data_IF_913363807500
#
_entry.id   IF_913363807500
#
_cell.length_a   1.000
_cell.length_b   1.000
_cell.length_c   1.000
_cell.angle_alpha   90.00
_cell.angle_beta   90.00
_cell.angle_gamma   90.00
#
_symmetry.space_group_name_H-M   'P 1'
#
loop_
_entity.id
_entity.type
_entity.pdbx_description
1 polymer ?
#
# COMPACT_ATOMS: atom_id res chain seq x y z
N UNK A 1 -18.55 -47.34 -10.47
CA UNK A 1 -19.46 -46.79 -9.55
C UNK A 1 -18.91 -45.14 -9.43
N UNK A 2 -18.60 -44.59 -10.74
CA UNK A 2 -19.68 -43.87 -11.31
C UNK A 2 -20.16 -42.20 -10.65
N UNK A 3 -18.48 -41.69 -10.34
CA UNK A 3 -18.81 -40.18 -9.69
C UNK A 3 -18.08 -38.94 -10.50
N UNK A 4 -18.55 -38.88 -11.96
CA UNK A 4 -18.41 -37.39 -12.54
C UNK A 4 -19.24 -36.48 -12.12
N UNK A 5 -18.89 -35.26 -12.63
CA UNK A 5 -20.09 -34.66 -13.26
C UNK A 5 -20.49 -33.51 -11.86
N UNK A 6 -19.72 -31.95 -11.96
CA UNK A 6 -19.94 -30.93 -12.09
C UNK A 6 -19.50 -29.99 -12.07
N UNK A 7 -18.47 -29.67 -12.23
CA UNK A 7 -17.54 -28.53 -12.20
C UNK A 7 -17.98 -27.70 -13.31
N UNK A 8 -18.85 -26.58 -12.77
CA UNK A 8 -19.83 -25.42 -14.00
C UNK A 8 -18.50 -24.89 -13.76
N UNK A 9 -18.56 -24.40 -15.55
CA UNK A 9 -17.83 -23.85 -16.40
C UNK A 9 -18.00 -22.17 -15.96
N UNK A 10 -17.01 -21.45 -15.46
CA UNK A 10 -16.50 -20.32 -15.61
C UNK A 10 -16.31 -19.47 -17.13
N UNK A 11 -17.12 -18.51 -17.77
CA UNK A 11 -16.69 -17.93 -19.07
C UNK A 11 -15.14 -17.73 -19.35
N UNK A 12 -14.17 -18.07 -19.86
CA UNK A 12 -13.15 -17.59 -19.91
C UNK A 12 -12.41 -16.75 -20.77
N UNK A 13 -13.46 -16.25 -21.75
CA UNK A 13 -13.68 -15.62 -22.95
C UNK A 13 -14.29 -13.78 -22.28
N UNK A 14 -13.86 -13.11 -21.66
CA UNK A 14 -14.04 -11.83 -21.67
C UNK A 14 -13.39 -10.86 -20.60
N UNK A 15 -12.21 -10.97 -20.41
CA UNK A 15 -11.29 -10.15 -20.04
C UNK A 15 -10.05 -10.05 -21.61
N UNK A 16 -10.80 -8.88 -21.49
CA UNK A 16 -9.79 -8.26 -23.32
C UNK A 16 -8.48 -8.26 -23.40
N UNK A 17 -7.73 -9.09 -24.05
CA UNK A 17 -6.67 -9.35 -24.27
C UNK A 17 -6.15 -7.99 -25.54
N UNK A 18 -6.26 -6.88 -25.09
CA UNK A 18 -6.56 -5.90 -25.64
C UNK A 18 -5.12 -4.97 -25.75
N UNK A 19 -4.25 -5.42 -24.95
CA UNK A 19 -2.72 -4.55 -24.53
C UNK A 19 -1.39 -5.55 -25.20
N UNK A 20 -1.86 -5.83 -26.26
CA UNK A 20 -0.99 -6.58 -27.31
C UNK A 20 -0.89 -5.59 -28.17
N UNK A 21 -1.05 -4.59 -28.17
CA UNK A 21 -0.93 -3.66 -29.39
C UNK A 21 0.71 -3.07 -29.20
N UNK A 22 1.16 -3.24 -30.37
CA UNK A 22 2.63 -3.20 -30.71
C UNK A 22 3.45 -2.02 -29.86
N UNK A 23 4.39 -2.75 -29.25
CA UNK A 23 5.47 -2.43 -28.61
C UNK A 23 6.30 -2.22 -29.66
N UNK A 24 6.39 -1.32 -30.75
CA UNK A 24 7.37 -0.81 -31.23
C UNK A 24 8.77 -0.18 -30.63
N UNK A 25 9.64 -1.12 -30.08
CA UNK A 25 10.78 -0.93 -29.20
C UNK A 25 11.81 -0.58 -30.09
N UNK A 26 12.08 0.99 -29.87
CA UNK A 26 13.12 1.20 -30.67
C UNK A 26 14.08 1.97 -29.69
N UNK A 27 15.15 0.86 -28.79
CA UNK A 27 15.86 0.83 -28.41
C UNK A 27 16.99 2.54 -28.39
N UNK A 28 16.36 3.50 -28.54
CA UNK A 28 17.06 4.59 -28.84
C UNK A 28 17.99 4.77 -27.75
N UNK A 29 19.36 4.55 -27.74
CA UNK A 29 19.97 5.25 -26.19
C UNK A 29 20.27 6.30 -26.35
N UNK A 30 19.57 7.77 -26.16
CA UNK A 30 19.74 8.70 -26.18
C UNK A 30 19.51 9.23 -24.24
N UNK A 31 20.46 10.08 -24.13
CA UNK A 31 20.48 10.89 -22.99
C UNK A 31 19.14 12.00 -22.88
N UNK A 32 18.02 11.69 -22.46
CA UNK A 32 17.02 12.62 -21.33
C UNK A 32 17.53 13.78 -21.13
N UNK A 33 17.43 14.86 -22.08
CA UNK A 33 17.37 16.32 -21.29
C UNK A 33 16.53 16.58 -20.05
N UNK A 34 17.36 16.88 -19.07
CA UNK A 34 17.10 17.60 -18.20
C UNK A 34 15.90 18.23 -18.43
N UNK A 35 14.86 17.77 -17.21
CA UNK A 35 13.02 18.23 -17.39
C UNK A 35 12.05 17.08 -18.04
N UNK A 36 12.73 16.02 -18.78
CA UNK A 36 11.85 15.66 -19.39
C UNK A 36 11.79 14.25 -18.13
N UNK A 37 11.61 14.21 -17.20
CA UNK A 37 11.81 13.09 -16.03
C UNK A 37 10.34 13.67 -15.89
N UNK A 38 9.22 12.23 -16.25
CA UNK A 38 7.85 12.37 -16.32
C UNK A 38 7.85 12.04 -14.93
N UNK A 39 6.96 12.75 -13.89
CA UNK A 39 6.67 12.27 -12.52
C UNK A 39 5.47 11.89 -12.76
N UNK A 40 4.96 11.45 -11.87
CA UNK A 40 3.41 10.51 -12.05
C UNK A 40 2.63 10.95 -10.42
N UNK A 41 2.37 11.04 -10.23
CA UNK A 41 1.29 10.59 -8.55
C UNK A 41 0.93 9.30 -8.48
N UNK A 42 1.03 8.89 -7.48
CA UNK A 42 -0.04 7.42 -7.01
C UNK A 42 -0.34 8.19 -5.57
N UNK A 43 -1.97 7.95 -5.56
CA UNK A 43 -2.61 7.94 -4.49
C UNK A 43 -3.94 6.71 -4.45
N UNK A 44 -3.65 6.15 -3.13
CA UNK A 44 -4.17 4.93 -2.86
C UNK A 44 -4.87 5.25 -1.36
N UNK A 45 -6.26 5.19 -1.27
CA UNK A 45 -7.09 5.44 -0.48
C UNK A 45 -8.05 4.49 -0.21
N UNK A 46 -9.12 4.35 0.93
CA UNK A 46 -10.41 3.62 1.07
C UNK A 46 -9.67 2.16 1.78
N UNK A 47 -8.62 2.23 2.42
CA UNK A 47 -8.43 1.35 3.79
C UNK A 47 -9.41 1.46 4.86
N UNK A 48 -9.95 0.11 5.39
CA UNK A 48 -10.54 0.05 6.43
C UNK A 48 -10.36 0.27 7.79
N UNK A 49 -8.94 -0.45 7.40
CA UNK A 49 -8.25 -0.40 8.82
C UNK A 49 -6.97 -0.56 8.70
N UNK A 50 -5.68 -0.35 9.56
CA UNK A 50 -4.46 0.41 9.47
C UNK A 50 -3.47 -1.29 9.84
N UNK A 51 -2.77 -1.30 9.19
CA UNK A 51 -1.44 -2.67 9.67
C UNK A 51 -1.22 -1.95 11.08
N UNK A 52 -0.56 -2.38 11.97
CA UNK A 52 0.11 -1.89 12.89
C UNK A 52 1.71 -1.97 12.36
N UNK A 53 1.90 -2.39 11.61
CA UNK A 53 3.26 -2.14 10.94
C UNK A 53 3.41 -0.85 10.05
N UNK A 54 1.73 0.26 10.32
CA UNK A 54 2.03 1.27 9.27
C UNK A 54 1.67 1.87 10.51
N UNK A 55 1.52 1.96 11.58
CA UNK A 55 1.44 3.19 12.98
C UNK A 55 3.02 2.72 13.45
N UNK A 56 3.47 3.86 14.31
CA UNK A 56 4.46 3.61 15.48
C UNK A 56 4.35 4.12 16.51
N UNK A 57 5.21 4.16 16.84
CA UNK A 57 5.24 4.29 18.51
C UNK A 57 7.14 4.66 18.73
N UNK A 58 7.05 5.64 19.72
CA UNK A 58 8.39 6.12 20.56
C UNK A 58 8.71 5.31 21.73
N UNK A 59 7.70 4.26 22.27
CA UNK A 59 7.76 4.06 23.70
C UNK A 59 8.34 1.99 23.25
N UNK A 60 9.24 1.68 23.91
CA UNK A 60 9.74 0.83 23.92
C UNK A 60 9.20 -0.66 24.82
N UNK A 61 8.24 0.04 25.71
CA UNK A 61 7.21 -1.06 26.41
C UNK A 61 6.12 -1.62 25.52
N UNK A 62 5.63 -0.42 24.56
CA UNK A 62 4.49 -0.92 23.34
C UNK A 62 5.12 -1.62 22.62
N UNK A 63 6.12 -1.83 21.84
CA UNK A 63 7.09 -2.32 21.06
C UNK A 63 7.39 -3.39 21.45
N UNK A 64 7.26 -3.94 22.66
CA UNK A 64 7.82 -5.03 23.43
C UNK A 64 6.31 -5.99 23.61
N UNK A 65 5.29 -4.99 23.57
CA UNK A 65 4.01 -5.96 24.24
C UNK A 65 3.11 -6.17 22.40
N UNK A 66 3.30 -5.00 20.94
CA UNK A 66 2.85 -5.10 20.42
C UNK A 66 3.38 -5.18 19.01
N UNK A 67 4.10 -6.95 18.57
CA UNK A 67 4.68 -7.41 17.60
C UNK A 67 3.97 -6.78 16.43
N UNK A 68 5.25 -5.98 15.39
CA UNK A 68 5.03 -5.99 14.15
C UNK A 68 4.98 -4.12 14.01
N UNK A 69 5.12 -3.09 15.41
CA UNK A 69 4.33 -1.67 14.95
C UNK A 69 6.32 -1.10 15.02
N UNK A 70 5.97 -0.58 14.19
CA UNK A 70 7.24 0.49 13.76
C UNK A 70 7.75 1.40 15.27
N UNK A 71 9.05 0.67 15.06
CA UNK A 71 9.77 1.78 15.98
C UNK A 71 9.95 3.49 16.22
N UNK A 72 9.53 3.65 15.25
CA UNK A 72 9.70 4.91 14.23
C UNK A 72 8.94 5.64 13.49
N UNK A 73 8.60 7.14 12.75
CA UNK A 73 7.99 7.36 11.62
C UNK A 73 8.61 6.78 10.53
N UNK A 74 9.88 6.95 10.39
CA UNK A 74 10.81 6.32 9.56
C UNK A 74 10.66 5.04 8.87
N UNK A 75 10.42 4.44 10.16
CA UNK A 75 9.61 2.36 9.91
C UNK A 75 8.75 2.67 9.29
N UNK A 76 7.91 3.15 9.98
CA UNK A 76 6.55 2.87 9.35
C UNK A 76 6.25 3.18 8.12
N UNK A 77 7.17 4.33 7.37
CA UNK A 77 7.27 5.02 5.99
C UNK A 77 7.83 4.08 4.95
N UNK A 78 9.05 3.70 5.76
CA UNK A 78 9.93 2.64 4.82
C UNK A 78 9.47 1.05 4.81
N UNK A 79 8.46 0.66 5.98
CA UNK A 79 7.27 -0.52 5.46
C UNK A 79 6.32 -0.33 4.27
N UNK A 80 5.57 1.09 4.81
CA UNK A 80 4.73 1.37 3.54
C UNK A 80 5.08 1.36 2.00
N UNK A 81 6.84 1.85 1.76
CA UNK A 81 7.21 2.54 0.59
C UNK A 81 7.57 0.80 0.49
N UNK A 82 8.11 -0.33 0.76
CA UNK A 82 8.86 -1.38 0.66
C UNK A 82 7.26 -2.13 -0.33
N UNK A 83 5.81 -2.20 1.02
CA UNK A 83 4.77 -2.58 0.50
C UNK A 83 4.31 -2.50 -0.96
N UNK A 84 4.16 -1.49 -0.99
CA UNK A 84 4.02 -0.50 -2.07
C UNK A 84 4.93 -0.65 -3.72
N UNK A 85 5.86 -0.91 -3.41
CA UNK A 85 7.22 -1.23 -4.18
C UNK A 85 7.16 -2.33 -4.80
N UNK A 86 6.96 -3.28 -3.78
CA UNK A 86 6.78 -4.96 -4.17
C UNK A 86 5.89 -5.62 -4.83
N UNK A 87 4.74 -4.48 -4.32
CA UNK A 87 3.63 -5.15 -5.72
C UNK A 87 3.78 -4.41 -6.48
N UNK A 88 4.12 -3.46 -6.98
CA UNK A 88 3.71 -2.94 -8.16
C UNK A 88 4.75 -3.48 -9.02
N UNK A 89 6.19 -3.49 -8.72
CA UNK A 89 7.28 -4.62 -9.18
C UNK A 89 6.97 -5.74 -9.28
N UNK A 90 6.21 -6.64 -8.50
CA UNK A 90 5.65 -7.83 -9.19
C UNK A 90 4.19 -7.83 -9.86
N UNK A 91 3.44 -6.99 -9.85
CA UNK A 91 2.49 -7.15 -10.98
C UNK A 91 3.46 -6.72 -12.53
N UNK A 92 4.71 -5.82 -12.49
CA UNK A 92 4.92 -5.16 -13.38
C UNK A 92 5.86 -6.78 -14.23
N UNK A 93 6.06 -7.46 -13.37
CA UNK A 93 6.84 -8.87 -13.89
C UNK A 93 6.19 -9.65 -13.81
N UNK A 94 5.00 -9.52 -13.32
CA UNK A 94 3.72 -10.70 -13.95
C UNK A 94 3.02 -9.62 -15.47
N UNK A 95 3.03 -8.87 -15.94
CA UNK A 95 2.38 -8.25 -16.86
C UNK A 95 3.66 -8.45 -17.86
N UNK A 96 5.38 -8.49 -17.79
CA UNK A 96 6.27 -8.61 -18.90
C UNK A 96 6.27 -10.25 -19.18
N UNK A 97 6.50 -11.02 -17.67
CA UNK A 97 6.56 -12.85 -18.53
C UNK A 97 5.05 -12.84 -19.16
N UNK A 98 3.95 -12.63 -18.77
CA UNK A 98 2.74 -12.60 -20.10
C UNK A 98 2.83 -11.94 -21.35
N UNK A 99 3.89 -10.92 -21.35
CA UNK A 99 3.97 -10.32 -22.68
C UNK A 99 5.09 -11.50 -23.21
N UNK A 100 6.10 -12.30 -22.36
CA UNK A 100 7.20 -13.05 -23.35
C UNK A 100 8.52 -12.24 -23.08
N UNK A 101 8.84 -11.27 -22.21
CA UNK A 101 9.42 -10.51 -22.73
C UNK A 101 10.85 -11.43 -21.78
N UNK A 102 12.07 -11.56 -22.14
CA UNK A 102 13.17 -11.97 -21.69
C UNK A 102 13.17 -11.74 -20.22
N UNK A 103 13.74 -12.51 -19.22
CA UNK A 103 14.13 -12.10 -17.94
C UNK A 103 15.23 -11.09 -17.94
N UNK A 104 16.30 -10.91 -18.47
CA UNK A 104 16.79 -9.78 -18.54
C UNK A 104 16.55 -8.67 -18.74
N UNK A 105 15.17 -8.13 -19.09
CA UNK A 105 14.69 -7.18 -20.05
C UNK A 105 13.66 -6.77 -18.91
N UNK A 106 13.13 -8.03 -18.24
CA UNK A 106 12.05 -7.54 -17.08
C UNK A 106 13.44 -6.88 -16.02
N UNK A 107 14.20 -7.65 -15.61
CA UNK A 107 15.39 -7.42 -14.60
C UNK A 107 15.80 -5.73 -14.65
N UNK A 108 15.86 -5.19 -15.86
CA UNK A 108 16.29 -4.05 -15.99
C UNK A 108 15.45 -2.66 -16.62
N UNK A 109 13.98 -3.46 -16.72
CA UNK A 109 13.02 -2.73 -16.20
C UNK A 109 12.75 -2.27 -15.08
N UNK A 110 12.87 -2.93 -14.48
CA UNK A 110 12.47 -2.92 -12.73
C UNK A 110 13.72 -2.18 -11.91
N UNK A 111 14.62 -2.31 -12.48
CA UNK A 111 15.93 -1.90 -11.94
C UNK A 111 15.86 -0.12 -11.95
N UNK A 112 15.32 0.36 -13.05
CA UNK A 112 15.01 1.59 -13.05
C UNK A 112 13.58 2.18 -12.31
N UNK A 113 12.90 1.76 -11.90
CA UNK A 113 12.39 2.33 -11.00
C UNK A 113 11.93 2.24 -9.65
N UNK A 114 12.02 3.92 -9.46
CA UNK A 114 11.80 4.27 -7.68
C UNK A 114 10.49 4.65 -7.45
N UNK A 115 10.04 4.33 -6.40
CA UNK A 115 8.92 5.07 -5.75
C UNK A 115 9.02 6.28 -4.91
N UNK A 116 8.88 6.99 -4.75
CA UNK A 116 9.12 7.83 -3.03
C UNK A 116 7.60 8.20 -2.78
N UNK A 117 7.10 7.39 -1.47
CA UNK A 117 5.69 7.26 -0.63
C UNK A 117 5.93 8.48 0.35
N UNK A 118 4.85 9.53 -0.28
CA UNK A 118 4.07 10.31 1.36
C UNK A 118 3.35 10.07 2.04
N UNK A 119 3.36 9.10 2.70
CA UNK A 119 2.62 8.34 3.83
C UNK A 119 2.48 9.14 5.45
N UNK A 120 1.87 9.70 6.31
CA UNK A 120 1.65 9.99 7.61
C UNK A 120 1.32 8.83 8.42
N UNK A 121 2.24 7.87 9.33
CA UNK A 121 1.81 6.98 10.17
C UNK A 121 1.49 7.58 11.22
N UNK A 122 0.72 6.95 11.78
CA UNK A 122 -0.45 7.07 13.24
C UNK A 122 0.66 7.08 14.20
N UNK A 123 0.90 8.14 15.17
CA UNK A 123 1.71 7.44 16.42
C UNK A 123 0.62 7.22 17.65
N UNK A 124 1.31 5.95 17.37
CA UNK A 124 0.22 5.07 18.80
C UNK A 124 0.72 5.22 20.00
N UNK A 125 0.06 6.18 20.60
CA UNK A 125 1.17 7.25 21.93
C UNK A 125 1.17 6.34 23.56
N UNK A 126 0.01 5.49 23.37
CA UNK A 126 0.18 4.24 24.23
C UNK A 126 -0.73 3.02 23.95
N UNK A 127 -0.33 1.85 23.95
CA UNK A 127 -1.17 0.92 23.67
C UNK A 127 -1.34 -0.21 25.08
N UNK A 128 -2.65 -0.46 25.53
CA UNK A 128 -2.25 -1.25 26.72
C UNK A 128 -3.07 -2.38 26.40
N UNK A 129 -2.93 -3.58 26.34
CA UNK A 129 -3.48 -5.03 25.87
C UNK A 129 -4.75 -5.37 26.30
N UNK A 130 -4.83 -4.51 27.48
CA UNK A 130 -5.79 -4.16 28.59
C UNK A 130 -6.38 -3.05 28.61
N UNK A 131 -7.92 -2.56 28.28
CA UNK A 131 -8.10 -1.34 29.06
C UNK A 131 -8.51 -1.23 29.98
N UNK A 132 -8.45 -2.18 31.23
CA UNK A 132 -8.78 -1.93 32.25
C UNK A 132 -7.74 -1.49 33.43
N UNK A 133 -6.01 -1.37 32.91
CA UNK A 133 -5.08 -1.62 33.71
C UNK A 133 -4.64 -0.04 33.98
N UNK A 134 -4.37 1.06 33.25
CA UNK A 134 -4.18 2.14 33.20
C UNK A 134 -4.97 3.57 33.18
N UNK A 135 -5.11 3.86 34.40
CA UNK A 135 -6.06 4.67 35.85
C UNK A 135 -4.97 6.43 35.45
N UNK A 136 -3.42 6.29 34.82
CA UNK A 136 -2.87 7.45 35.13
C UNK A 136 -3.31 8.32 34.23
N UNK A 137 -3.33 10.19 34.38
CA UNK A 137 -3.74 11.19 33.69
C UNK A 137 -3.25 11.52 32.26
N UNK A 138 -2.89 10.40 31.48
CA UNK A 138 -2.22 10.62 30.20
C UNK A 138 -3.01 11.39 29.30
N UNK A 139 -3.33 12.75 28.76
CA UNK A 139 -3.83 13.15 27.43
C UNK A 139 -3.90 12.70 26.29
N UNK A 140 -3.55 11.61 26.24
CA UNK A 140 -2.75 10.88 25.18
C UNK A 140 -3.70 9.69 24.46
N UNK A 141 -4.29 10.08 23.35
CA UNK A 141 -5.23 9.30 22.34
C UNK A 141 -5.08 7.78 22.04
N UNK A 142 -4.96 6.45 22.88
CA UNK A 142 -5.10 5.27 23.13
C UNK A 142 -4.96 4.62 21.33
N UNK A 143 -4.87 3.89 20.84
CA UNK A 143 -4.66 3.57 19.48
C UNK A 143 -5.32 1.83 19.95
N UNK A 144 -6.14 1.33 19.43
CA UNK A 144 -7.25 -0.20 19.57
C UNK A 144 -6.70 -0.88 18.73
N UNK A 145 -6.03 -1.95 18.56
CA UNK A 145 -5.68 -3.13 18.24
C UNK A 145 -6.67 -4.10 18.28
N UNK A 146 -6.63 -4.89 17.60
CA UNK A 146 -7.08 -6.16 17.12
C UNK A 146 -6.53 -6.89 16.25
N UNK A 147 -6.16 -8.09 16.51
CA UNK A 147 -4.87 -8.80 15.95
C UNK A 147 -3.75 -8.13 15.48
N UNK A 148 -3.51 -8.31 13.90
CA UNK A 148 -2.29 -7.16 13.25
C UNK A 148 -3.15 -5.95 12.80
N UNK A 149 -4.50 -5.42 13.21
CA UNK A 149 -5.37 -3.89 12.93
C UNK A 149 -5.44 -3.51 13.95
N UNK A 150 -4.75 -1.71 13.56
CA UNK A 150 -5.55 -0.75 14.35
C UNK A 150 -6.51 0.05 13.82
N UNK A 151 -7.96 -0.34 14.58
CA UNK A 151 -9.01 -0.23 14.28
C UNK A 151 -9.89 0.69 14.65
N UNK A 152 -8.90 1.54 15.30
CA UNK A 152 -9.83 2.69 16.07
C UNK A 152 -8.88 3.60 17.09
N UNK A 153 -9.53 4.95 17.46
CA UNK A 153 -8.69 5.46 18.46
C UNK A 153 -9.79 5.50 19.48
N UNK A 154 -8.95 5.51 20.68
CA UNK A 154 -9.80 6.06 22.10
C UNK A 154 -9.59 7.86 22.22
N UNK A 155 -10.50 8.73 22.03
CA UNK A 155 -10.10 9.72 21.94
C UNK A 155 -11.06 10.16 23.93
N UNK A 156 -9.94 11.16 24.48
CA UNK A 156 -10.31 11.43 25.74
C UNK A 156 -11.33 12.31 25.60
N UNK A 157 -12.25 12.00 25.84
CA UNK A 157 -13.68 12.99 26.44
C UNK A 157 -13.94 13.92 27.53
N UNK A 158 -14.26 14.95 27.61
CA UNK A 158 -13.91 15.68 29.14
C UNK A 158 -14.56 14.80 30.42
N UNK A 159 -15.09 14.18 30.25
CA UNK A 159 -15.53 13.15 31.44
C UNK A 159 -15.25 11.13 31.46
N UNK A 160 -14.46 10.79 30.07
CA UNK A 160 -14.37 9.57 29.57
C UNK A 160 -13.04 9.30 29.37
N UNK A 161 -13.07 8.17 30.68
CA UNK A 161 -11.47 7.49 30.74
C UNK A 161 -11.42 6.12 29.65
N UNK A 162 -10.94 5.72 29.30
CA UNK A 162 -10.62 4.93 27.87
C UNK A 162 -10.39 3.49 28.43
N UNK A 163 -10.86 3.38 29.81
CA UNK A 163 -10.52 1.81 30.24
C UNK A 163 -11.60 1.51 31.55
N UNK A 164 -12.77 1.86 30.88
CA UNK A 164 -13.90 1.31 31.34
C UNK A 164 -15.16 0.81 30.29
N UNK A 165 -15.39 -0.43 30.27
CA UNK A 165 -16.72 -1.19 29.64
C UNK A 165 -17.80 -0.70 29.88
N UNK A 166 -17.92 1.15 30.72
CA UNK A 166 -19.30 1.51 30.80
C UNK A 166 -19.98 1.93 29.52
N UNK A 167 -20.97 1.51 29.39
CA UNK A 167 -22.03 1.21 27.68
C UNK A 167 -22.20 2.77 27.58
N UNK A 168 -21.93 3.75 27.89
CA UNK A 168 -21.73 4.91 27.52
C UNK A 168 -21.12 6.24 27.25
N UNK A 169 -19.99 6.25 27.69
CA UNK A 169 -19.44 7.66 27.27
C UNK A 169 -17.31 7.61 26.79
N UNK A 170 -17.51 6.28 26.57
CA UNK A 170 -16.18 6.23 24.91
C UNK A 170 -15.95 6.83 23.96
N UNK A 171 -15.54 7.40 23.85
CA UNK A 171 -15.55 7.93 21.80
C UNK A 171 -14.38 7.23 21.16
N UNK A 172 -14.98 6.14 21.03
CA UNK A 172 -14.30 4.95 20.12
C UNK A 172 -14.48 5.92 18.75
N UNK A 173 -13.65 6.50 18.46
CA UNK A 173 -13.52 6.96 16.43
C UNK A 173 -12.42 6.00 15.79
N UNK A 174 -12.73 6.25 14.38
CA UNK A 174 -12.46 5.48 13.74
C UNK A 174 -11.19 6.37 13.40
N UNK A 175 -10.21 5.18 12.81
CA UNK A 175 -8.74 5.51 12.23
C UNK A 175 -9.13 7.38 11.48
N UNK A 176 -8.46 8.27 11.62
CA UNK A 176 -8.71 9.46 10.55
C UNK A 176 -8.13 9.18 9.25
N UNK A 177 -8.65 9.50 8.05
CA UNK A 177 -8.73 9.15 7.05
C UNK A 177 -7.17 9.33 6.32
N UNK A 178 -6.55 11.08 7.13
CA UNK A 178 -5.20 10.71 6.55
C UNK A 178 -3.94 9.83 6.85
N UNK A 179 -4.39 8.92 7.98
CA UNK A 179 -3.98 7.76 8.00
C UNK A 179 -3.84 6.76 7.31
N UNK A 180 -5.24 6.78 6.81
CA UNK A 180 -5.63 5.75 5.73
C UNK A 180 -5.67 6.27 4.13
N UNK A 181 -4.68 7.12 3.91
CA UNK A 181 -4.31 7.69 2.66
C UNK A 181 -2.55 7.60 2.39
N UNK A 182 -2.15 6.97 1.11
CA UNK A 182 -0.84 6.53 0.82
C UNK A 182 -0.98 7.23 -0.84
N UNK A 183 -0.09 8.34 -0.83
CA UNK A 183 0.28 9.07 -1.91
C UNK A 183 1.93 8.89 -1.93
N UNK A 184 2.15 9.15 -3.40
CA UNK A 184 3.38 8.72 -3.68
C UNK A 184 3.75 9.39 -5.30
N UNK A 185 4.95 9.26 -5.47
CA UNK A 185 5.48 10.20 -6.87
C UNK A 185 6.42 8.71 -7.60
N UNK A 186 5.89 8.08 -8.52
CA UNK A 186 6.75 7.43 -9.40
C UNK A 186 8.31 8.09 -10.24
N UNK A 187 9.47 7.67 -10.04
CA UNK A 187 10.79 8.82 -10.39
C UNK A 187 11.21 8.16 -11.02
N UNK A 188 12.22 7.99 -12.28
CA UNK A 188 13.01 6.97 -12.58
C UNK A 188 14.20 7.32 -12.00
N UNK A 189 14.84 6.13 -11.50
CA UNK A 189 16.61 5.84 -10.63
C UNK A 189 17.39 6.42 -10.82
N UNK A 190 17.47 6.62 -12.38
CA UNK A 190 18.70 7.49 -12.79
C UNK A 190 18.31 8.13 -14.10
N UNK A 191 18.45 9.70 -14.04
CA UNK A 191 18.25 10.07 -15.65
C UNK A 191 19.62 9.83 -16.37
N UNK A 192 20.58 9.50 -15.76
CA UNK A 192 21.62 8.96 -17.03
C UNK A 192 21.15 7.53 -17.60
N UNK A 193 20.86 6.61 -16.73
CA UNK A 193 20.61 5.24 -17.87
C UNK A 193 19.62 5.27 -18.27
N UNK A 194 19.68 4.47 -19.40
CA UNK A 194 18.80 4.29 -20.80
C UNK A 194 17.67 4.09 -20.15
N UNK A 195 16.76 5.46 -20.63
CA UNK A 195 15.10 5.12 -20.68
C UNK A 195 14.82 3.72 -20.89
N UNK A 196 13.88 3.21 -19.85
CA UNK A 196 13.14 2.48 -20.26
C UNK A 196 11.92 2.52 -21.02
N UNK A 197 12.10 2.77 -22.49
CA UNK A 197 11.35 3.43 -23.58
C UNK A 197 9.74 3.28 -23.13
N UNK A 198 9.98 1.72 -22.99
CA UNK A 198 8.61 0.87 -22.95
C UNK A 198 7.36 1.42 -21.83
N UNK A 199 8.33 1.74 -20.54
CA UNK A 199 7.16 2.28 -19.76
C UNK A 199 7.11 4.09 -20.08
N UNK A 200 8.10 4.34 -20.10
CA UNK A 200 8.35 6.07 -20.25
C UNK A 200 6.86 6.02 -21.73
N UNK A 201 7.13 5.66 -22.47
CA UNK A 201 5.33 5.62 -23.18
C UNK A 201 4.48 5.34 -23.15
N UNK A 202 4.35 4.67 -21.71
CA UNK A 202 2.72 3.95 -21.24
C UNK A 202 1.95 5.48 -20.81
N UNK A 203 0.59 4.86 -21.44
CA UNK A 203 -0.71 5.96 -21.33
C UNK A 203 -0.76 5.93 -19.65
N UNK A 204 -1.37 6.72 -19.16
CA UNK A 204 -1.83 7.11 -17.67
C UNK A 204 -2.84 5.44 -17.64
N UNK A 205 -4.06 5.06 -18.80
CA UNK A 205 -4.57 4.01 -18.52
C UNK A 205 -3.56 2.52 -17.91
N UNK A 206 -2.72 2.62 -19.04
CA UNK A 206 -1.69 1.64 -18.39
C UNK A 206 -1.11 1.60 -17.46
N UNK A 207 -0.56 2.27 -17.01
CA UNK A 207 -0.45 2.38 -15.14
C UNK A 207 -1.57 2.33 -14.31
N UNK A 208 -2.62 2.80 -14.51
CA UNK A 208 -3.79 2.73 -13.99
C UNK A 208 -3.91 1.46 -13.67
N UNK A 209 -4.21 0.46 -14.32
CA UNK A 209 -4.53 -0.73 -15.10
C UNK A 209 -3.23 -1.72 -13.76
N UNK A 210 -1.70 -1.16 -14.00
CA UNK A 210 -0.78 -2.05 -13.20
C UNK A 210 -1.15 -1.62 -11.56
N UNK A 211 -1.46 -0.24 -11.16
CA UNK A 211 -1.67 0.16 -10.08
C UNK A 211 -3.02 -0.63 -9.80
N UNK A 212 -4.13 -0.50 -10.28
CA UNK A 212 -5.11 -1.20 -10.36
C UNK A 212 -5.43 -2.96 -9.69
N UNK A 213 -4.01 -3.80 -10.54
CA UNK A 213 -3.83 -5.19 -10.30
C UNK A 213 -2.93 -5.18 -9.14
N UNK A 214 -1.96 -3.97 -8.77
CA UNK A 214 -1.53 -4.04 -7.24
C UNK A 214 -2.50 -3.92 -6.00
N UNK A 215 -3.62 -2.93 -5.84
CA UNK A 215 -4.29 -2.87 -4.86
C UNK A 215 -5.27 -4.44 -5.03
N UNK A 216 -5.32 -4.76 -5.95
CA UNK A 216 -6.27 -6.26 -5.71
C UNK A 216 -5.00 -7.02 -5.15
N UNK A 217 -4.22 -7.64 -6.01
CA UNK A 217 -3.06 -7.99 -5.36
C UNK A 217 -2.66 -8.00 -3.53
N UNK A 218 -2.81 -6.69 -3.26
CA UNK A 218 -2.70 -6.75 -1.95
C UNK A 218 -3.66 -6.94 -1.17
N UNK A 219 -5.29 -6.70 -1.67
CA UNK A 219 -6.24 -7.24 -1.00
C UNK A 219 -6.82 -8.64 -1.42
N UNK A 220 -6.28 -9.48 -1.94
CA UNK A 220 -6.33 -11.21 -2.25
C UNK A 220 -5.72 -11.60 -1.22
N UNK A 221 -4.23 -11.06 -1.09
CA UNK A 221 -3.02 -11.42 -0.29
C UNK A 221 -3.44 -11.24 1.35
N UNK A 222 -1.67 -11.40 1.69
CA UNK A 222 -2.04 -11.87 3.56
C UNK A 222 -2.56 -10.17 4.20
N UNK A 223 -2.73 -9.08 3.13
CA UNK A 223 -3.51 -7.88 3.74
C UNK A 223 -4.60 -7.60 3.32
N UNK A 224 -5.34 -8.67 2.68
CA UNK A 224 -6.59 -8.43 2.37
C UNK A 224 -7.85 -7.88 3.22
N UNK A 225 -7.86 -8.07 4.47
CA UNK A 225 -8.69 -7.41 5.20
C UNK A 225 -8.68 -5.89 5.67
N UNK A 226 -7.46 -5.38 5.57
CA UNK A 226 -6.67 -4.07 5.23
C UNK A 226 -6.98 -3.05 3.92
N UNK A 227 -6.93 -4.01 2.46
CA UNK A 227 -6.69 -2.84 1.08
C UNK A 227 -8.52 -4.14 1.23
N UNK A 228 -9.30 -4.16 1.06
CA UNK A 228 -10.73 -5.05 0.03
C UNK A 228 -11.34 -3.75 -0.34
N UNK A 229 -11.36 -2.67 0.34
CA UNK A 229 -12.03 -1.53 0.04
C UNK A 229 -11.06 -0.35 -1.10
N UNK A 230 -10.10 -0.86 -0.77
CA UNK A 230 -8.81 0.27 -1.03
C UNK A 230 -8.90 0.71 -2.70
N UNK A 231 -9.07 1.94 -3.28
CA UNK A 231 -8.77 2.18 -4.23
C UNK A 231 -7.67 2.80 -4.64
N UNK A 232 -6.92 3.19 -6.31
CA UNK A 232 -5.68 3.91 -6.53
C UNK A 232 -6.03 4.58 -7.41
N UNK A 233 -5.71 5.53 -7.51
CA UNK A 233 -5.53 6.63 -8.71
C UNK A 233 -4.68 7.39 -9.04
N UNK A 234 -4.39 6.85 -10.12
CA UNK A 234 -2.89 7.35 -11.52
C UNK A 234 -3.09 9.13 -11.72
N UNK A 235 -3.14 10.41 -11.04
CA UNK A 235 -2.60 11.58 -11.00
C UNK A 235 -1.44 12.03 -11.63
N UNK A 236 -1.41 12.79 -12.97
CA UNK A 236 -0.55 13.51 -13.44
C UNK A 236 -0.83 14.33 -13.99
N UNK A 237 -0.05 15.23 -14.14
CA UNK A 237 -0.32 16.69 -15.06
C UNK A 237 0.55 16.23 -16.46
#
# INVERSE_FOLDING_TARGET
>A
MKLLTKLTRLPTDAITLSLLATISVVLGCGVIPAGQASTRTLNVTGFTTLLVAMAYTENTAVSAQVPGIARSKGGAQAFVQRLVMQTILDVLELQARSALLPDAVISAILDQLSVTISYEPLLGPKFTPDPTQDAENDTINKCIIVGNSVTGLCAKMAMGKCDTPVVNMVAITGVPGTHLSISGTLIKKNPVETTNIIMANWQRSMWQSVVNRAIRMLAWGPFGSHFFSAVATFGGN
#
